data_IF_788678262706
#
_entry.id   IF_788678262706
#
_cell.length_a   1.000
_cell.length_b   1.000
_cell.length_c   1.000
_cell.angle_alpha   90.00
_cell.angle_beta   90.00
_cell.angle_gamma   90.00
#
_symmetry.space_group_name_H-M   'P 1'
#
loop_
_entity.id
_entity.type
_entity.pdbx_description
1 polymer ?
#
# COMPACT_ATOMS: atom_id res chain seq x y z
N UNK A 1 37.44 -9.24 -12.54
CA UNK A 1 36.52 -9.72 -11.96
C UNK A 1 36.57 -9.17 -10.19
N UNK A 2 36.00 -8.00 -9.88
CA UNK A 2 35.94 -7.52 -8.65
C UNK A 2 35.10 -5.97 -9.30
N UNK A 3 33.87 -5.73 -9.77
CA UNK A 3 33.37 -4.24 -9.66
C UNK A 3 31.84 -4.22 -9.19
N UNK A 4 31.61 -5.06 -8.61
CA UNK A 4 30.30 -5.55 -7.99
C UNK A 4 30.43 -5.58 -6.77
N UNK A 5 31.37 -5.61 -6.07
CA UNK A 5 31.42 -5.20 -4.41
C UNK A 5 30.78 -4.26 -3.80
N UNK A 6 30.37 -3.01 -4.19
CA UNK A 6 30.17 -1.29 -3.70
C UNK A 6 29.05 -0.85 -4.24
N UNK A 7 27.93 -1.74 -4.14
CA UNK A 7 26.74 -1.16 -4.21
C UNK A 7 26.04 -0.88 -3.10
N UNK A 8 26.37 -1.52 -2.09
CA UNK A 8 25.42 -1.84 -0.91
C UNK A 8 26.18 -0.92 0.58
N UNK A 9 27.10 -0.06 0.43
CA UNK A 9 27.85 0.70 1.46
C UNK A 9 27.18 2.16 1.73
N UNK A 10 25.78 1.92 2.03
CA UNK A 10 25.40 4.10 2.21
C UNK A 10 24.59 3.17 3.36
N UNK A 11 24.64 4.03 4.42
CA UNK A 11 23.72 3.39 5.73
C UNK A 11 22.44 4.80 5.23
N UNK A 12 21.07 4.24 5.26
CA UNK A 12 19.79 4.89 4.99
C UNK A 12 20.32 6.20 6.04
N UNK A 13 21.26 6.39 6.91
CA UNK A 13 20.90 7.63 7.61
C UNK A 13 21.76 8.75 7.34
N UNK A 14 23.09 8.70 6.48
CA UNK A 14 24.26 9.22 6.47
C UNK A 14 24.31 10.60 5.41
N UNK A 15 22.73 10.46 4.55
CA UNK A 15 22.55 11.29 3.66
C UNK A 15 21.62 12.58 4.06
N UNK A 16 22.69 13.75 4.08
CA UNK A 16 21.93 15.26 4.67
C UNK A 16 20.29 15.32 4.36
N UNK A 17 19.48 15.14 4.88
CA UNK A 17 18.23 15.78 4.55
C UNK A 17 18.37 16.71 3.91
N UNK A 18 18.15 17.03 2.77
CA UNK A 18 18.10 18.40 1.71
C UNK A 18 16.44 18.05 1.79
N UNK A 19 15.91 19.29 2.93
CA UNK A 19 14.66 19.46 2.52
C UNK A 19 14.43 20.35 1.33
N UNK A 20 14.86 19.72 0.34
CA UNK A 20 14.65 20.40 -1.30
C UNK A 20 12.77 19.83 -1.19
N UNK A 21 12.24 21.16 -1.61
CA UNK A 21 10.55 21.03 -2.30
C UNK A 21 10.11 20.02 -2.75
N UNK A 22 11.22 19.47 -3.35
CA UNK A 22 10.77 18.13 -4.73
C UNK A 22 10.70 16.70 -2.72
N UNK A 23 11.32 17.01 -2.28
CA UNK A 23 11.26 15.76 -1.08
C UNK A 23 9.91 15.97 -0.26
N UNK A 24 9.75 17.20 0.03
CA UNK A 24 8.75 17.37 0.96
C UNK A 24 7.51 17.21 0.23
N UNK A 25 7.04 17.40 -1.28
CA UNK A 25 5.95 17.00 -2.34
C UNK A 25 5.78 15.41 -2.50
N UNK A 26 7.33 15.06 -2.47
CA UNK A 26 7.47 13.49 -2.65
C UNK A 26 7.19 12.64 -1.07
N UNK A 27 7.51 13.21 -0.35
CA UNK A 27 6.85 12.46 0.96
C UNK A 27 5.41 12.33 1.54
N UNK A 28 5.33 13.70 0.97
CA UNK A 28 3.48 14.00 1.46
C UNK A 28 2.82 12.92 0.83
N UNK A 29 2.91 12.93 -0.37
CA UNK A 29 2.14 12.01 -1.05
C UNK A 29 2.08 10.40 -0.76
N UNK A 30 2.73 9.71 0.07
CA UNK A 30 3.52 9.19 0.64
C UNK A 30 2.49 8.50 2.13
N UNK A 31 3.09 10.11 2.88
CA UNK A 31 2.17 10.30 3.99
C UNK A 31 0.81 9.98 3.43
N UNK A 32 0.48 10.56 3.45
CA UNK A 32 -1.20 10.89 3.01
C UNK A 32 -1.92 9.14 1.90
N UNK A 33 -1.35 8.96 1.31
CA UNK A 33 -1.93 7.81 0.66
C UNK A 33 -1.66 6.35 1.30
N UNK A 34 -0.56 6.68 2.13
CA UNK A 34 -0.39 5.42 3.46
C UNK A 34 -1.23 5.52 4.81
N UNK A 35 -1.38 6.99 5.07
CA UNK A 35 -2.72 7.21 6.09
C UNK A 35 -3.78 6.51 5.56
N UNK A 36 -4.33 7.05 4.20
CA UNK A 36 -5.75 6.60 3.87
C UNK A 36 -5.69 4.96 4.04
N UNK A 37 -4.91 4.17 3.12
CA UNK A 37 -4.50 3.05 3.58
C UNK A 37 -4.50 2.14 4.87
N UNK A 38 -3.72 3.08 6.23
CA UNK A 38 -4.15 2.46 7.42
C UNK A 38 -5.36 3.04 8.12
N UNK A 39 -6.25 3.84 7.40
CA UNK A 39 -8.00 4.06 7.88
C UNK A 39 -8.36 2.83 6.95
N UNK A 40 -7.99 2.71 6.27
CA UNK A 40 -9.07 1.57 5.24
C UNK A 40 -8.57 0.18 5.92
N UNK A 41 -7.23 -0.18 5.58
CA UNK A 41 -7.22 -1.53 5.69
C UNK A 41 -7.96 -2.00 7.33
N UNK A 42 -7.69 -1.57 8.04
CA UNK A 42 -8.06 -2.46 9.38
C UNK A 42 -9.74 -1.70 9.66
N UNK A 43 -9.91 -0.89 9.64
CA UNK A 43 -11.41 -0.60 10.01
C UNK A 43 -12.57 -0.32 9.10
N UNK A 44 -12.09 -0.79 7.53
CA UNK A 44 -12.99 -0.29 6.60
C UNK A 44 -13.58 -2.06 6.70
N UNK A 45 -13.44 -2.99 6.73
CA UNK A 45 -14.16 -4.68 7.26
C UNK A 45 -15.04 -4.30 8.55
N UNK A 46 -14.41 -3.89 9.88
CA UNK A 46 -15.05 -3.71 10.78
C UNK A 46 -16.43 -2.66 10.78
N UNK A 47 -16.09 -1.36 9.59
CA UNK A 47 -17.30 -0.78 9.22
C UNK A 47 -18.61 -1.63 8.90
N UNK A 48 -17.89 -2.58 7.83
CA UNK A 48 -18.57 -2.97 7.09
C UNK A 48 -19.29 -3.95 7.84
N UNK A 49 -19.09 -4.40 8.55
CA UNK A 49 -19.36 -5.92 9.99
C UNK A 49 -20.30 -5.28 10.69
N UNK A 50 -20.29 -3.98 11.27
CA UNK A 50 -21.30 -3.06 11.99
C UNK A 50 -22.29 -2.43 11.10
N UNK A 51 -22.28 -2.59 9.65
CA UNK A 51 -23.79 -2.32 8.88
C UNK A 51 -24.05 -3.58 8.73
N UNK A 52 -23.60 -4.69 9.25
CA UNK A 52 -24.47 -5.75 9.13
C UNK A 52 -24.04 -6.57 7.94
N UNK A 53 -22.87 -6.09 6.92
CA UNK A 53 -22.61 -7.13 5.93
C UNK A 53 -22.03 -8.56 6.68
N UNK A 54 -22.58 -10.02 5.75
CA UNK A 54 -22.22 -10.91 6.35
C UNK A 54 -20.51 -11.38 5.98
N UNK A 55 -19.93 -12.04 6.69
CA UNK A 55 -18.28 -12.40 6.61
C UNK A 55 -18.13 -12.72 5.16
N UNK A 56 -18.92 -13.49 4.63
CA UNK A 56 -18.91 -13.76 2.87
C UNK A 56 -19.07 -12.61 2.05
N UNK A 57 -20.28 -11.93 2.43
CA UNK A 57 -19.98 -10.08 1.64
C UNK A 57 -18.44 -9.38 2.04
N UNK A 58 -18.35 -9.56 3.19
CA UNK A 58 -16.97 -8.66 3.47
C UNK A 58 -16.06 -9.17 2.90
N UNK A 59 -16.10 -10.38 2.57
CA UNK A 59 -15.02 -11.56 1.82
C UNK A 59 -14.61 -10.87 0.24
N UNK A 60 -16.12 -10.99 -0.21
CA UNK A 60 -16.10 -10.39 -1.46
C UNK A 60 -16.01 -9.00 -1.71
N UNK A 61 -15.79 -8.27 -1.25
CA UNK A 61 -15.73 -6.80 -1.04
C UNK A 61 -14.50 -6.28 -0.96
N UNK A 62 -13.85 -7.34 0.17
CA UNK A 62 -12.57 -6.83 0.20
C UNK A 62 -11.75 -7.83 -0.98
N UNK A 63 -11.75 -8.44 -1.38
CA UNK A 63 -11.43 -9.41 -2.45
C UNK A 63 -11.38 -8.79 -3.89
N UNK A 64 -12.63 -8.03 -3.72
CA UNK A 64 -12.51 -6.84 -5.28
C UNK A 64 -11.77 -6.22 -4.81
N UNK A 65 -11.40 -5.36 -4.00
CA UNK A 65 -10.45 -4.53 -4.18
C UNK A 65 -8.96 -5.33 -4.02
N UNK A 66 -8.88 -6.06 -4.34
CA UNK A 66 -7.23 -6.85 -4.17
C UNK A 66 -7.49 -7.13 -5.47
N UNK A 67 -8.95 -7.55 -6.35
CA UNK A 67 -8.92 -8.20 -7.65
C UNK A 67 -8.51 -7.01 -8.43
N UNK A 68 -8.67 -5.61 -8.48
CA UNK A 68 -8.62 -4.63 -9.11
C UNK A 68 -7.02 -4.44 -9.32
N UNK A 69 -5.88 -4.66 -8.49
CA UNK A 69 -4.61 -4.88 -8.18
C UNK A 69 -4.34 -5.65 -9.24
N UNK A 70 -4.87 -6.40 -9.88
CA UNK A 70 -4.12 -7.20 -11.10
C UNK A 70 -4.20 -6.49 -12.47
N UNK A 71 -5.82 -5.83 -12.59
CA UNK A 71 -5.52 -4.60 -13.84
C UNK A 71 -6.07 -3.42 -14.26
N UNK A 72 -5.80 -2.95 -13.16
CA UNK A 72 -5.76 -1.26 -12.90
C UNK A 72 -4.48 -0.71 -12.84
N UNK A 73 -3.30 -1.43 -12.40
CA UNK A 73 -2.00 -0.93 -12.00
C UNK A 73 -1.45 -1.05 -14.12
N UNK A 74 -1.94 -2.04 -14.82
CA UNK A 74 -1.18 -2.23 -15.64
C UNK A 74 -1.90 -1.52 -16.62
N UNK A 75 -3.07 -1.15 -16.84
CA UNK A 75 -4.45 -0.18 -17.84
C UNK A 75 -3.82 1.18 -17.43
N UNK A 76 -3.88 1.47 -16.30
CA UNK A 76 -3.03 3.00 -16.22
C UNK A 76 -1.88 3.14 -16.74
N UNK A 77 -0.75 2.65 -16.14
CA UNK A 77 0.58 2.44 -16.69
C UNK A 77 0.74 2.97 -18.06
N UNK A 78 0.12 2.07 -19.10
CA UNK A 78 -0.37 2.07 -20.11
C UNK A 78 -0.90 3.13 -20.87
N UNK A 79 -1.79 3.70 -20.06
CA UNK A 79 -2.29 4.84 -20.73
C UNK A 79 -1.50 6.26 -20.22
N UNK A 80 -0.72 6.31 -18.82
CA UNK A 80 0.30 7.14 -18.55
C UNK A 80 1.69 6.99 -19.59
N UNK A 81 1.82 5.82 -19.96
CA UNK A 81 3.15 5.91 -20.69
C UNK A 81 2.78 6.06 -22.20
N UNK A 82 1.18 5.80 -23.17
CA UNK A 82 0.81 6.15 -24.05
C UNK A 82 0.73 8.08 -24.17
N UNK A 83 -0.05 8.27 -23.23
CA UNK A 83 -0.39 9.85 -23.23
C UNK A 83 0.98 10.64 -22.54
N UNK A 84 1.97 10.35 -21.89
CA UNK A 84 2.88 11.13 -20.94
C UNK A 84 2.50 11.31 -20.53
N UNK A 85 1.44 11.57 -20.24
CA UNK A 85 0.61 12.31 -18.68
C UNK A 85 0.67 11.98 -17.52
N UNK A 86 1.43 11.31 -16.80
CA UNK A 86 1.44 10.32 -15.50
C UNK A 86 1.05 10.99 -14.71
N UNK A 87 1.04 12.69 -14.29
CA UNK A 87 1.07 13.33 -13.05
C UNK A 87 -0.69 13.77 -13.31
N UNK A 88 -1.60 13.49 -14.61
CA UNK A 88 -2.59 13.96 -14.53
C UNK A 88 -3.09 12.55 -14.19
N UNK A 89 -2.75 11.54 -14.89
CA UNK A 89 -3.41 10.20 -14.19
C UNK A 89 -3.31 9.65 -12.72
N UNK A 90 -2.78 10.69 -11.97
CA UNK A 90 -2.16 10.45 -10.49
C UNK A 90 -3.08 11.14 -9.97
N UNK A 91 -3.44 12.30 -10.22
CA UNK A 91 -4.49 13.72 -10.18
C UNK A 91 -5.86 12.92 -10.50
N UNK A 92 -6.08 12.34 -11.57
CA UNK A 92 -7.32 11.84 -11.93
C UNK A 92 -8.13 11.17 -10.86
N UNK A 93 -6.83 9.66 -10.90
CA UNK A 93 -7.37 8.40 -10.28
C UNK A 93 -7.42 8.70 -8.28
N UNK A 94 -6.71 10.08 -8.08
CA UNK A 94 -6.47 10.36 -6.64
C UNK A 94 -8.25 10.91 -6.54
N UNK A 95 -8.72 11.56 -7.31
CA UNK A 95 -9.82 12.73 -7.27
C UNK A 95 -10.85 11.87 -7.63
N UNK A 96 -11.27 10.74 -8.54
CA UNK A 96 -12.08 9.72 -8.98
C UNK A 96 -12.24 8.80 -7.77
N UNK A 97 -11.42 8.36 -6.64
CA UNK A 97 -11.08 7.82 -5.90
C UNK A 97 -12.26 8.53 -4.38
N UNK A 98 -11.63 9.54 -4.28
CA UNK A 98 -12.19 10.63 -3.63
C UNK A 98 -13.64 10.64 -3.91
N UNK A 99 -14.34 11.20 -5.07
CA UNK A 99 -15.45 11.23 -5.34
C UNK A 99 -16.71 10.12 -5.69
N UNK A 100 -16.09 9.05 -5.76
CA UNK A 100 -16.79 7.61 -5.74
C UNK A 100 -16.67 7.28 -3.80
N UNK A 101 -15.57 7.58 -3.60
CA UNK A 101 -15.78 6.80 -1.80
C UNK A 101 -16.63 7.65 -1.05
N UNK A 102 -17.06 9.04 -1.51
CA UNK A 102 -18.14 9.97 -0.70
C UNK A 102 -19.42 9.19 -0.93
N UNK A 103 -19.63 8.30 -1.55
CA UNK A 103 -21.28 7.54 -1.70
C UNK A 103 -21.27 6.56 -0.82
N UNK A 104 -20.05 5.92 -0.40
CA UNK A 104 -19.68 4.57 0.65
C UNK A 104 -20.50 4.80 1.91
N UNK A 105 -20.36 5.57 2.27
CA UNK A 105 -21.55 5.94 4.03
C UNK A 105 -23.14 5.69 3.93
N UNK A 106 -23.65 6.25 2.36
CA UNK A 106 -24.78 5.92 2.21
C UNK A 106 -25.62 4.66 1.79
N UNK A 107 -24.21 3.18 1.15
CA UNK A 107 -24.62 2.72 0.60
C UNK A 107 -24.86 1.34 1.62
N UNK A 108 -25.72 0.42 1.54
CA UNK A 108 -26.39 -0.37 3.03
C UNK A 108 -26.56 -1.79 2.19
N UNK A 109 -26.36 -1.86 1.26
CA UNK A 109 -26.85 -2.96 -0.07
C UNK A 109 -25.27 -3.91 -0.27
N UNK A 110 -25.46 -4.93 -0.45
CA UNK A 110 -24.37 -5.67 -1.35
C UNK A 110 -24.13 -5.43 -2.20
N UNK A 111 -25.01 -5.31 -3.90
CA UNK A 111 -24.01 -5.06 -4.83
C UNK A 111 -23.89 -3.71 -5.43
N UNK A 112 -24.48 -2.98 -4.66
CA UNK A 112 -24.15 -1.19 -4.90
C UNK A 112 -22.70 -1.09 -4.20
N UNK A 113 -22.18 -1.82 -3.05
CA UNK A 113 -21.30 -1.66 -2.34
C UNK A 113 -19.87 -2.34 -3.18
N UNK A 114 -20.25 -3.74 -3.63
CA UNK A 114 -19.24 -4.34 -4.27
C UNK A 114 -19.14 -3.42 -5.27
N UNK A 115 -19.81 -3.00 -6.30
CA UNK A 115 -19.87 -1.74 -7.38
C UNK A 115 -18.69 -0.46 -7.25
N UNK A 116 -19.18 0.06 -5.61
CA UNK A 116 -18.44 1.21 -5.68
C UNK A 116 -17.11 0.30 -5.08
N UNK A 117 -16.47 0.04 -4.00
CA UNK A 117 -15.04 -0.79 -3.84
C UNK A 117 -14.91 -0.78 -5.40
N UNK A 118 -14.96 -1.83 -6.17
CA UNK A 118 -14.19 -2.11 -7.35
C UNK A 118 -14.26 -0.52 -8.22
N UNK A 119 -14.73 0.12 -8.50
CA UNK A 119 -14.60 1.56 -9.12
C UNK A 119 -13.49 2.19 -8.29
N UNK A 120 -13.96 2.31 -7.01
CA UNK A 120 -13.08 3.05 -6.38
C UNK A 120 -11.32 2.41 -6.18
N UNK A 121 -11.55 1.47 -6.06
CA UNK A 121 -9.71 0.34 -6.17
C UNK A 121 -9.80 0.41 -7.27
N UNK A 122 -10.22 0.61 -8.69
CA UNK A 122 -9.63 0.37 -9.38
C UNK A 122 -9.12 2.02 -10.05
N UNK A 123 -9.55 3.32 -9.32
CA UNK A 123 -8.84 4.57 -9.78
C UNK A 123 -8.08 4.67 -8.27
N UNK A 124 -8.30 3.97 -7.30
CA UNK A 124 -7.02 4.00 -6.16
C UNK A 124 -5.88 3.38 -6.72
N UNK A 125 -5.76 1.93 -7.44
CA UNK A 125 -4.58 1.32 -7.68
C UNK A 125 -3.72 2.06 -8.88
N UNK A 126 -4.44 3.18 -9.72
CA UNK A 126 -3.64 4.36 -10.83
C UNK A 126 -2.26 4.57 -9.68
N UNK A 127 -2.83 5.60 -9.04
CA UNK A 127 -1.90 6.39 -8.34
C UNK A 127 -0.66 6.29 -7.90
N UNK A 128 -0.34 4.89 -7.14
CA UNK A 128 0.61 4.71 -6.49
C UNK A 128 1.76 3.92 -7.58
N UNK A 129 1.53 3.12 -8.13
CA UNK A 129 2.36 2.62 -9.04
C UNK A 129 3.21 3.81 -10.22
N UNK A 130 2.49 4.72 -10.69
CA UNK A 130 2.71 5.81 -11.42
C UNK A 130 3.13 6.87 -10.55
N UNK A 131 3.04 7.15 -9.28
CA UNK A 131 3.90 7.98 -8.80
C UNK A 131 5.16 7.39 -8.13
N UNK A 132 4.87 6.13 -8.11
CA UNK A 132 6.66 5.61 -7.41
C UNK A 132 7.38 6.13 -8.58
N UNK A 133 6.89 5.91 -10.20
CA UNK A 133 7.78 6.16 -11.37
C UNK A 133 8.27 7.43 -11.79
N UNK A 134 7.43 8.28 -10.93
CA UNK A 134 7.55 10.00 -10.97
C UNK A 134 8.64 9.93 -10.11
N UNK A 135 8.66 9.52 -9.09
CA UNK A 135 9.87 9.52 -8.10
C UNK A 135 10.87 9.04 -8.13
N UNK A 136 11.17 8.02 -8.61
CA UNK A 136 12.45 7.75 -9.14
C UNK A 136 12.74 8.33 -10.20
N UNK A 137 11.48 8.65 -11.36
CA UNK A 137 12.57 9.50 -11.90
C UNK A 137 12.83 10.81 -11.68
N UNK A 138 12.83 11.26 -10.83
CA UNK A 138 12.70 12.96 -10.13
C UNK A 138 13.66 12.38 -9.12
N UNK A 139 14.24 11.82 -8.65
CA UNK A 139 15.46 10.73 -7.67
C UNK A 139 16.62 11.10 -8.17
N UNK A 140 16.41 10.71 -10.11
CA UNK A 140 17.68 9.96 -11.05
C UNK A 140 18.54 9.16 -10.14
N UNK A 141 20.28 9.80 -10.18
CA UNK A 141 21.05 9.51 -9.48
C UNK A 141 20.88 9.39 -7.87
N UNK A 142 20.01 9.79 -6.95
CA UNK A 142 20.02 10.13 -5.88
C UNK A 142 18.89 9.50 -5.15
N UNK A 143 18.79 7.90 -6.06
CA UNK A 143 17.74 6.94 -5.68
C UNK A 143 17.85 6.43 -4.38
N UNK A 144 18.81 6.43 -3.86
CA UNK A 144 19.48 6.25 -1.82
C UNK A 144 18.47 7.08 -1.24
N UNK A 145 18.02 8.30 -2.01
CA UNK A 145 16.66 9.14 -1.00
C UNK A 145 15.44 8.00 -1.07
N UNK A 146 15.31 7.46 -1.87
CA UNK A 146 14.03 6.73 -2.51
C UNK A 146 13.31 6.02 -0.59
N UNK A 147 14.34 5.04 0.02
CA UNK A 147 14.16 4.51 1.34
C UNK A 147 13.64 5.46 2.24
N UNK A 148 14.13 6.71 2.09
CA UNK A 148 13.65 7.70 3.37
C UNK A 148 12.54 8.35 2.88
N UNK A 149 12.04 8.94 1.96
CA UNK A 149 10.65 9.21 1.12
C UNK A 149 9.75 8.22 1.53
N UNK A 150 10.09 6.84 1.03
CA UNK A 150 8.98 5.99 1.43
C UNK A 150 8.37 5.90 2.49
N UNK A 151 9.32 5.92 3.96
CA UNK A 151 9.54 5.89 5.12
C UNK A 151 8.40 6.64 5.59
N UNK A 152 7.89 7.68 4.79
CA UNK A 152 7.21 8.59 5.39
C UNK A 152 5.33 8.28 4.99
N UNK A 153 5.84 6.81 4.25
CA UNK A 153 4.17 5.98 4.19
C UNK A 153 4.11 5.22 5.34
N UNK A 154 4.76 4.85 5.84
CA UNK A 154 4.77 4.39 7.08
C UNK A 154 4.41 4.87 8.13
N UNK A 155 4.65 6.23 8.34
CA UNK A 155 4.58 6.96 9.79
C UNK A 155 2.84 7.49 9.33
N UNK A 156 3.01 7.59 7.89
CA UNK A 156 1.55 8.17 7.83
C UNK A 156 0.40 6.44 7.82
N UNK A 157 0.94 5.64 8.01
CA UNK A 157 0.22 4.60 8.29
C UNK A 157 -0.14 4.38 9.35
N UNK A 158 1.04 4.36 10.16
CA UNK A 158 1.03 3.96 11.69
C UNK A 158 -0.14 5.41 12.31
N UNK A 159 0.36 6.47 12.00
CA UNK A 159 -0.63 7.77 12.74
C UNK A 159 -1.72 7.60 12.27
N UNK A 160 -2.22 7.07 10.86
CA UNK A 160 -3.70 7.45 10.75
C UNK A 160 -4.32 6.11 11.56
N UNK A 161 -3.73 4.74 11.78
CA UNK A 161 -4.00 3.54 12.36
C UNK A 161 -4.61 4.38 13.18
N UNK A 162 -3.22 4.72 14.80
CA UNK A 162 -3.42 5.70 15.79
C UNK A 162 -4.90 6.40 15.79
N UNK A 163 -4.86 6.94 15.10
CA UNK A 163 -5.66 8.53 15.01
C UNK A 163 -7.20 7.92 15.01
N UNK A 164 -7.15 7.10 13.94
CA UNK A 164 -8.77 6.58 13.71
C UNK A 164 -9.21 5.47 15.32
N UNK A 165 -8.07 4.87 15.61
CA UNK A 165 -8.38 3.75 16.87
C UNK A 165 -8.64 4.78 17.88
N UNK A 166 -8.26 5.64 18.48
CA UNK A 166 -8.78 6.93 19.34
C UNK A 166 -10.09 7.31 18.60
N UNK A 167 -10.55 8.09 17.36
CA UNK A 167 -11.78 8.65 17.09
C UNK A 167 -12.75 7.59 17.37
N UNK A 168 -12.56 5.95 16.66
CA UNK A 168 -13.76 5.06 16.88
C UNK A 168 -14.00 4.46 18.25
N UNK A 169 -13.13 4.64 19.13
CA UNK A 169 -13.31 4.55 20.40
C UNK A 169 -14.22 5.78 21.11
N UNK A 170 -13.93 7.25 20.73
CA UNK A 170 -14.74 7.85 21.51
C UNK A 170 -16.39 7.91 20.41
N UNK A 171 -16.22 7.87 19.78
CA UNK A 171 -17.08 8.66 18.77
C UNK A 171 -18.00 7.26 17.96
N UNK A 172 -17.32 6.15 18.25
CA UNK A 172 -18.02 5.04 17.51
C UNK A 172 -17.73 4.61 15.72
N UNK A 173 -18.17 3.61 15.43
CA UNK A 173 -17.44 2.59 13.92
C UNK A 173 -18.11 3.68 13.38
N UNK A 174 -19.13 4.12 12.56
CA UNK A 174 -20.04 5.34 12.00
C UNK A 174 -18.64 6.37 11.61
N UNK A 175 -17.76 6.95 12.12
CA UNK A 175 -16.61 8.12 11.73
C UNK A 175 -15.86 7.45 10.71
N UNK A 176 -15.63 6.23 10.66
CA UNK A 176 -14.45 5.70 9.71
C UNK A 176 -14.39 6.06 8.72
N UNK A 177 -16.14 6.01 7.69
CA UNK A 177 -15.84 6.16 5.92
C UNK A 177 -15.61 7.88 6.16
N UNK A 178 -15.66 8.87 6.88
CA UNK A 178 -15.29 10.16 7.19
C UNK A 178 -13.79 10.28 7.38
N UNK A 179 -13.12 9.84 7.97
CA UNK A 179 -11.93 9.56 8.30
C UNK A 179 -10.94 9.12 7.09
N UNK A 180 -11.58 8.08 6.25
CA UNK A 180 -11.02 7.36 4.68
C UNK A 180 -11.16 8.89 4.05
N UNK A 181 -12.27 9.35 3.82
CA UNK A 181 -12.63 10.70 2.66
C UNK A 181 -11.57 11.80 3.54
N UNK A 182 -11.81 12.01 4.88
CA UNK A 182 -10.60 13.15 5.15
C UNK A 182 -8.94 12.87 4.49
N UNK A 183 -8.31 11.33 4.76
CA UNK A 183 -7.73 11.35 3.98
C UNK A 183 -6.82 11.25 2.75
N UNK A 184 -8.06 10.52 2.03
CA UNK A 184 -8.37 10.62 0.46
C UNK A 184 -8.27 11.72 -0.34
N UNK A 185 -9.38 13.03 0.59
CA UNK A 185 -8.84 14.33 0.46
C UNK A 185 -7.18 14.93 -0.05
N UNK A 186 -6.43 14.89 1.63
CA UNK A 186 -5.64 15.33 1.91
C UNK A 186 -4.53 14.36 0.74
N UNK A 187 -4.71 13.09 -0.02
CA UNK A 187 -3.66 12.70 -0.90
C UNK A 187 -4.11 13.21 -2.03
N UNK A 188 -5.17 13.31 -2.69
CA UNK A 188 -5.67 14.10 -3.94
C UNK A 188 -5.22 15.79 -3.38
N UNK A 189 -4.98 16.45 -2.61
CA UNK A 189 -4.29 17.33 -2.33
C UNK A 189 -3.13 17.45 -2.80
N UNK A 190 -2.13 16.42 -2.24
CA UNK A 190 -0.65 16.32 -2.19
C UNK A 190 -0.49 15.81 -3.64
N UNK A 191 -1.53 15.18 -4.54
CA UNK A 191 -1.34 14.91 -6.23
C UNK A 191 -0.72 15.98 -6.62
N UNK A 192 -1.72 17.90 -6.58
CA UNK A 192 -2.17 18.90 -7.01
C UNK A 192 -0.14 19.71 -7.40
N UNK A 193 0.21 18.62 -6.53
CA UNK A 193 1.96 19.26 -6.46
C UNK A 193 3.01 18.85 -7.39
N UNK A 194 2.82 17.68 -7.91
CA UNK A 194 3.10 16.37 -8.39
C UNK A 194 3.73 17.45 -10.03
N UNK A 195 5.20 17.36 -10.29
CA UNK A 195 5.07 18.41 -11.40
C UNK A 195 5.27 17.10 -12.41
N UNK A 196 5.37 17.74 -13.96
CA UNK A 196 5.43 16.75 -14.97
C UNK A 196 6.98 16.44 -14.91
N UNK A 197 6.92 14.86 -15.35
CA UNK A 197 8.41 14.27 -14.90
C UNK A 197 8.67 14.36 -16.97
N UNK A 198 9.51 14.59 -17.21
CA UNK A 198 9.53 13.89 -18.41
C UNK A 198 10.08 12.53 -18.51
N UNK A 199 8.99 12.10 -19.18
CA UNK A 199 9.27 10.59 -19.48
C UNK A 199 10.27 9.95 -20.10
N UNK A 200 11.80 9.79 -19.87
CA UNK A 200 13.00 9.64 -20.55
C UNK A 200 12.79 8.17 -20.63
N UNK A 201 12.19 7.61 -20.53
CA UNK A 201 12.12 5.47 -20.54
C UNK A 201 11.26 5.54 -21.67
N UNK A 202 12.09 4.81 -22.74
CA UNK A 202 11.98 4.03 -24.23
C UNK A 202 12.20 2.83 -23.14
N UNK A 203 10.47 1.98 -22.83
CA UNK A 203 10.75 0.85 -22.77
C UNK A 203 11.28 -0.59 -23.59
N UNK A 204 12.63 -0.81 -23.49
CA UNK A 204 12.62 -1.69 -24.04
C UNK A 204 11.69 -3.28 -24.11
N UNK A 205 11.10 -2.88 -25.22
CA UNK A 205 10.05 -4.34 -25.18
C UNK A 205 10.68 -5.80 -24.82
N UNK A 206 11.48 -6.40 -24.25
CA UNK A 206 11.43 -7.88 -24.34
C UNK A 206 10.52 -8.42 -24.06
N UNK A 207 9.92 -9.96 -24.69
CA UNK A 207 9.02 -10.23 -24.62
C UNK A 207 8.99 -10.92 -23.09
N UNK A 208 7.72 -10.20 -21.65
CA UNK A 208 7.99 -10.46 -20.64
C UNK A 208 7.39 -12.31 -20.51
N UNK A 209 6.56 -12.54 -21.56
CA UNK A 209 6.34 -14.37 -21.40
C UNK A 209 7.38 -14.98 -21.46
N UNK A 210 8.35 -14.86 -22.28
CA UNK A 210 9.78 -15.61 -22.11
C UNK A 210 10.31 -15.57 -20.60
N UNK A 211 10.18 -14.38 -20.48
CA UNK A 211 10.85 -14.16 -18.47
C UNK A 211 10.41 -14.88 -17.65
N UNK A 212 8.56 -14.88 -17.60
CA UNK A 212 7.70 -15.42 -16.62
C UNK A 212 7.89 -17.00 -16.81
N UNK A 213 8.10 -17.80 -18.01
CA UNK A 213 7.98 -19.18 -17.91
C UNK A 213 9.33 -20.03 -17.32
N UNK A 214 10.00 -19.33 -17.16
CA UNK A 214 11.36 -19.52 -16.27
C UNK A 214 11.07 -20.15 -14.81
N UNK A 215 11.07 -21.72 -14.98
CA UNK A 215 10.95 -22.12 -13.84
C UNK A 215 11.29 -21.42 -12.20
N UNK A 216 12.04 -20.44 -12.12
CA UNK A 216 13.17 -20.32 -11.29
C UNK A 216 11.74 -18.65 -10.98
N UNK A 217 11.30 -17.86 -11.97
CA UNK A 217 11.00 -16.98 -12.09
C UNK A 217 9.06 -17.59 -11.53
N UNK A 218 8.55 -18.46 -12.24
CA UNK A 218 7.38 -18.87 -11.73
C UNK A 218 7.46 -19.16 -10.57
N UNK A 219 8.56 -20.33 -9.76
CA UNK A 219 8.26 -20.72 -8.71
C UNK A 219 8.15 -19.05 -7.73
N UNK A 220 9.25 -18.18 -7.52
CA UNK A 220 8.70 -17.32 -6.89
C UNK A 220 7.79 -16.32 -7.24
N UNK A 221 6.87 -16.48 -7.86
CA UNK A 221 5.67 -15.96 -8.46
C UNK A 221 4.75 -16.51 -7.77
N UNK A 222 4.49 -18.17 -7.95
CA UNK A 222 3.68 -19.11 -7.51
C UNK A 222 3.66 -19.20 -5.30
N UNK A 223 5.20 -19.10 -4.92
CA UNK A 223 5.16 -18.48 -3.53
C UNK A 223 4.66 -16.99 -2.91
N UNK A 224 5.14 -15.96 -3.92
CA UNK A 224 4.73 -14.78 -3.58
C UNK A 224 3.26 -14.79 -3.26
N UNK A 225 2.61 -15.53 -4.73
CA UNK A 225 0.93 -15.65 -4.41
C UNK A 225 0.65 -16.41 -3.69
N UNK A 226 1.04 -17.46 -3.03
CA UNK A 226 0.49 -17.90 -1.62
C UNK A 226 0.79 -17.61 -0.46
N UNK A 227 1.64 -16.94 -0.69
CA UNK A 227 1.79 -15.76 0.55
C UNK A 227 0.97 -14.34 0.26
N UNK A 228 0.49 -13.79 -0.40
CA UNK A 228 -0.55 -13.15 -0.45
C UNK A 228 -1.84 -13.31 -0.42
N UNK A 229 -2.17 -14.60 -1.07
CA UNK A 229 -3.52 -15.37 -0.59
C UNK A 229 -3.55 -15.77 0.95
N UNK A 230 -2.22 -16.05 1.87
CA UNK A 230 -2.62 -16.19 3.12
C UNK A 230 -2.68 -15.28 4.35
N UNK A 231 -2.60 -13.87 3.64
CA UNK A 231 -2.92 -12.71 3.91
C UNK A 231 -4.04 -12.22 4.05
N UNK A 232 -4.99 -12.74 2.97
CA UNK A 232 -6.60 -12.15 2.64
C UNK A 232 -6.95 -12.55 3.66
N UNK A 233 -7.65 -13.84 4.22
CA UNK A 233 -8.12 -13.38 5.98
C UNK A 233 -7.74 -12.94 6.94
N UNK A 234 -6.55 -12.61 6.80
CA UNK A 234 -6.14 -11.63 8.00
C UNK A 234 -6.14 -10.25 7.71
N UNK A 235 -6.34 -9.68 6.30
CA UNK A 235 -6.65 -8.74 6.19
C UNK A 235 -8.26 -7.94 6.01
N UNK A 236 -9.02 -9.10 5.89
CA UNK A 236 -10.30 -9.00 5.52
C UNK A 236 -11.30 -9.17 7.32
N UNK A 237 -10.93 -10.11 7.97
CA UNK A 237 -11.22 -10.59 9.20
C UNK A 237 -10.48 -10.15 10.70
N UNK A 238 -9.53 -9.75 10.47
CA UNK A 238 -8.61 -9.82 11.99
C UNK A 238 -9.18 -8.69 12.59
N UNK A 239 -9.57 -7.89 12.19
CA UNK A 239 -9.78 -6.54 12.99
C UNK A 239 -11.15 -6.88 14.04
N UNK A 240 -12.37 -7.37 12.75
CA UNK A 240 -13.32 -7.91 13.07
C UNK A 240 -13.30 -9.11 14.33
N UNK A 241 -12.35 -10.34 14.47
CA UNK A 241 -12.26 -10.98 15.36
C UNK A 241 -11.88 -10.76 16.79
N UNK A 242 -10.84 -9.58 16.67
CA UNK A 242 -10.70 -8.92 17.65
C UNK A 242 -11.96 -8.33 18.71
N UNK A 243 -12.40 -7.77 17.86
CA UNK A 243 -13.80 -6.82 18.55
C UNK A 243 -14.68 -8.38 18.67
N UNK A 244 -15.09 -9.24 18.10
CA UNK A 244 -15.84 -9.87 18.74
C UNK A 244 -15.41 -10.94 19.95
N UNK A 245 -14.10 -10.88 19.91
CA UNK A 245 -13.17 -11.52 21.16
C UNK A 245 -13.11 -10.45 22.79
N UNK A 246 -13.77 -9.42 22.20
CA UNK A 246 -13.51 -8.31 23.02
C UNK A 246 -12.77 -7.08 23.45
N UNK A 247 -11.69 -7.24 22.07
CA UNK A 247 -10.46 -6.66 22.58
C UNK A 247 -11.45 -4.92 21.79
N UNK A 248 -10.41 -4.34 22.68
CA UNK A 248 -10.97 -2.58 22.29
C UNK A 248 -10.30 -2.31 20.89
N UNK A 249 -11.01 -1.00 20.20
CA UNK A 249 -10.70 -0.60 19.08
C UNK A 249 -8.83 0.23 19.30
N UNK A 250 -9.00 0.08 20.64
CA UNK A 250 -7.31 0.97 20.50
C UNK A 250 -6.16 0.37 20.79
N UNK A 251 -6.66 -1.18 21.19
CA UNK A 251 -5.36 -2.27 21.08
C UNK A 251 -5.66 -2.76 19.60
N UNK A 252 -6.58 -3.00 18.83
CA UNK A 252 -6.11 -3.25 17.15
C UNK A 252 -5.45 -2.59 16.52
N UNK A 253 -5.68 -0.74 16.69
CA UNK A 253 -4.63 0.17 16.12
C UNK A 253 -3.47 -0.31 16.69
N UNK A 254 -3.21 -0.75 18.00
CA UNK A 254 -2.04 -0.70 18.53
C UNK A 254 -1.32 -2.05 17.95
N UNK A 255 -1.73 -2.87 17.44
CA UNK A 255 -1.46 -4.53 17.20
C UNK A 255 -0.89 -4.09 15.19
N UNK A 256 -1.80 -3.39 15.21
CA UNK A 256 -1.75 -3.00 13.09
C UNK A 256 -0.43 -2.52 13.27
N UNK A 257 0.22 -1.02 14.43
CA UNK A 257 1.02 -0.36 14.28
C UNK A 257 2.38 -1.00 15.04
N UNK A 258 2.77 -2.08 15.48
CA UNK A 258 3.00 -3.11 16.06
C UNK A 258 3.66 -3.63 14.49
N UNK A 259 2.52 -3.94 13.67
CA UNK A 259 2.87 -4.80 12.28
C UNK A 259 4.25 -3.88 11.55
N UNK A 260 3.52 -2.56 11.34
CA UNK A 260 4.18 -1.70 10.42
C UNK A 260 5.82 -1.40 11.10
N UNK A 261 5.84 -1.05 12.34
CA UNK A 261 7.27 -1.11 13.03
C UNK A 261 8.20 -1.96 13.00
N UNK A 262 7.37 -3.44 12.73
CA UNK A 262 8.67 -4.47 12.79
C UNK A 262 9.34 -4.18 11.53
N UNK A 263 8.05 -4.26 10.52
CA UNK A 263 8.18 -3.84 8.98
C UNK A 263 9.30 -3.05 8.71
N UNK A 264 9.08 -1.80 9.16
CA UNK A 264 10.31 -0.50 9.08
C UNK A 264 11.52 -1.23 9.35
N UNK A 265 11.52 -1.83 10.63
CA UNK A 265 12.83 -2.48 11.38
C UNK A 265 13.73 -3.53 10.69
N UNK A 266 12.49 -4.21 10.14
CA UNK A 266 13.35 -5.40 8.79
C UNK A 266 13.93 -4.49 7.87
N UNK A 267 13.26 -3.30 6.81
CA UNK A 267 14.20 -2.53 5.92
C UNK A 267 15.21 -1.98 6.01
N UNK A 268 15.05 -1.35 7.31
CA UNK A 268 16.29 -1.14 7.83
C UNK A 268 18.02 -2.11 8.30
N UNK A 269 17.36 -3.11 7.79
CA UNK A 269 18.65 -4.62 8.59
C UNK A 269 18.68 -5.33 7.43
N UNK A 270 17.62 -5.20 6.64
CA UNK A 270 17.45 -6.48 5.15
C UNK A 270 18.79 -6.23 4.28
N UNK A 271 19.25 -4.79 4.51
CA UNK A 271 20.85 -4.67 3.10
C UNK A 271 21.59 -5.21 3.78
N UNK A 272 21.80 -5.34 5.06
CA UNK A 272 23.10 -5.70 5.71
C UNK A 272 22.93 -7.83 5.83
N UNK A 273 21.33 -8.03 5.94
CA UNK A 273 20.84 -9.33 5.79
C UNK A 273 21.18 -10.26 4.60
N UNK A 274 20.92 -9.49 3.64
CA UNK A 274 20.79 -9.99 2.36
C UNK A 274 22.50 -10.63 1.52
N UNK A 275 23.44 -10.06 2.26
CA UNK A 275 24.60 -10.48 2.11
C UNK A 275 25.19 -11.54 2.75
N UNK A 276 24.99 -11.82 4.15
CA UNK A 276 25.20 -12.38 5.56
C UNK A 276 24.52 -14.05 5.20
N UNK A 277 23.08 -13.91 5.24
CA UNK A 277 21.90 -15.13 5.00
C UNK A 277 21.69 -15.75 3.70
N UNK A 278 21.52 -14.57 2.30
CA UNK A 278 21.46 -14.89 1.38
C UNK A 278 19.68 -14.79 1.34
N UNK A 279 19.53 -14.31 -0.17
CA UNK A 279 18.02 -14.15 -0.58
C UNK A 279 17.48 -14.93 -0.46
N UNK A 280 17.49 -16.27 -0.90
CA UNK A 280 16.94 -17.23 -0.48
C UNK A 280 16.15 -17.75 1.11
N UNK A 281 17.51 -17.69 1.95
CA UNK A 281 17.05 -18.00 3.07
C UNK A 281 16.44 -17.06 3.74
N UNK A 282 16.17 -15.78 3.70
CA UNK A 282 15.12 -14.51 4.23
C UNK A 282 14.30 -14.71 3.68
N UNK A 283 13.89 -15.23 2.52
CA UNK A 283 12.87 -15.74 1.71
C UNK A 283 11.66 -16.85 2.57
N UNK A 284 12.63 -17.46 2.75
CA UNK A 284 12.50 -19.12 3.33
C UNK A 284 11.99 -18.93 4.78
N UNK A 285 12.31 -17.59 6.02
CA UNK A 285 12.19 -17.48 6.96
C UNK A 285 10.86 -16.57 6.86
N UNK A 286 10.70 -15.65 5.70
CA UNK A 286 9.65 -14.95 5.80
C UNK A 286 8.44 -16.03 5.65
N UNK A 287 8.45 -16.85 5.50
CA UNK A 287 7.28 -18.13 4.95
C UNK A 287 6.99 -19.03 6.38
N UNK A 288 8.32 -18.83 7.35
CA UNK A 288 7.94 -19.64 8.31
C UNK A 288 7.57 -18.74 9.42
N UNK A 289 7.97 -17.24 9.66
CA UNK A 289 6.85 -16.35 10.43
C UNK A 289 5.46 -15.99 10.20
N UNK A 290 5.58 -16.18 8.70
CA UNK A 290 4.08 -16.32 8.00
C UNK A 290 3.05 -17.21 8.88
N UNK A 291 3.63 -18.76 9.03
CA UNK A 291 3.05 -19.64 8.91
C UNK A 291 2.76 -19.74 10.53
N UNK A 292 4.10 -19.52 11.48
CA UNK A 292 3.50 -19.05 12.90
C UNK A 292 2.61 -18.18 13.42
N UNK A 293 2.61 -17.31 12.76
CA UNK A 293 1.54 -16.19 12.93
C UNK A 293 -0.10 -16.86 12.53
N UNK A 294 -0.14 -17.63 11.73
CA UNK A 294 -1.43 -18.30 12.08
C UNK A 294 -1.78 -19.44 12.79
N UNK A 295 -0.60 -19.97 13.46
CA UNK A 295 -0.37 -20.75 14.49
C UNK A 295 -0.70 -20.17 16.18
N UNK A 296 -0.77 -18.97 16.00
CA UNK A 296 -1.12 -18.04 16.85
C UNK A 296 -2.21 -17.34 17.18
N UNK A 297 -2.64 -17.23 16.30
CA UNK A 297 -4.17 -16.23 15.54
C UNK A 297 -5.19 -17.71 16.10
#
# INVERSE_FOLDING_TARGET
>A
MNKDKNIYKGNILDAPIMLDRSYIHLSSFYFFYFASLGAFLPYWPLYLSYKSFTAYEIGIITGTMIGTKIIAPNLWGWIADKTGLRHRVIQFGALSCLLIFMFAPQIENFYPMVLLIFFFSFFWNASLPQFEAVTMNTLGSSYNKYSQIRLWGSLGFILSVLILSFFTSKYGINIIPYCILFFLFLTWVSTLYVKKAEDNTKAESSSLLTIIIKPAVLGILISCFLMQLSHGPFYAFFAIYLTENSYSTNLIGVIWSLGVIAEILIFMKISSWIPKYGLKNLFIISFLFATLRWLLI
#
